data_IF_404499767368
#
_entry.id   IF_404499767368
#
_cell.length_a   1.000
_cell.length_b   1.000
_cell.length_c   1.000
_cell.angle_alpha   90.00
_cell.angle_beta   90.00
_cell.angle_gamma   90.00
#
_symmetry.space_group_name_H-M   'P 1'
#
loop_
_entity.id
_entity.type
_entity.pdbx_description
1 polymer ?
#
# COMPACT_ATOMS: atom_id res chain seq x y z
N UNK A 1 35.63 -28.35 44.20
CA UNK A 1 35.54 -26.94 43.31
C UNK A 1 34.48 -27.43 42.66
N UNK A 2 33.58 -26.50 43.19
CA UNK A 2 32.10 -26.04 41.80
C UNK A 2 32.46 -25.24 40.51
N UNK A 3 32.64 -25.68 39.08
CA UNK A 3 32.95 -24.76 38.05
C UNK A 3 31.50 -24.45 37.86
N UNK A 4 31.09 -23.30 38.24
CA UNK A 4 30.31 -23.01 37.76
C UNK A 4 30.01 -22.13 36.35
N UNK A 5 29.52 -23.08 35.33
CA UNK A 5 29.21 -22.49 33.90
C UNK A 5 27.80 -21.17 33.80
N UNK A 6 28.97 -20.60 33.76
CA UNK A 6 28.12 -19.30 33.17
C UNK A 6 27.65 -19.02 31.75
N UNK A 7 26.26 -19.24 31.54
CA UNK A 7 25.61 -19.01 30.24
C UNK A 7 25.71 -17.55 29.93
N UNK A 8 26.30 -17.31 29.12
CA UNK A 8 26.42 -16.06 28.13
C UNK A 8 25.36 -15.74 27.62
N UNK A 9 24.30 -15.46 27.49
CA UNK A 9 23.46 -15.00 26.52
C UNK A 9 23.93 -13.89 25.34
N UNK A 10 23.98 -13.71 24.28
CA UNK A 10 24.09 -13.22 23.64
C UNK A 10 22.75 -12.29 23.07
N UNK A 11 22.75 -11.19 23.09
CA UNK A 11 21.15 -10.81 22.92
C UNK A 11 21.38 -11.01 21.41
N UNK A 12 20.57 -11.82 21.02
CA UNK A 12 20.14 -11.86 19.06
C UNK A 12 19.44 -10.26 19.09
N UNK A 13 20.49 -9.36 18.61
CA UNK A 13 20.25 -7.97 17.74
C UNK A 13 19.51 -7.91 16.60
N UNK A 14 18.00 -8.19 16.95
CA UNK A 14 17.39 -8.20 15.42
C UNK A 14 17.52 -6.99 14.88
N UNK A 15 18.44 -6.98 14.11
CA UNK A 15 18.63 -5.92 13.07
C UNK A 15 17.34 -5.36 12.40
N UNK A 16 16.37 -4.52 12.54
CA UNK A 16 15.68 -4.15 11.40
C UNK A 16 16.16 -3.70 10.21
N UNK A 17 16.13 -4.57 9.12
CA UNK A 17 16.19 -4.33 7.79
C UNK A 17 16.12 -2.61 7.76
N UNK A 18 16.90 -2.20 6.50
CA UNK A 18 16.37 -0.90 6.02
C UNK A 18 15.65 -0.76 5.69
N UNK A 19 14.55 0.01 6.10
CA UNK A 19 13.15 0.56 5.48
C UNK A 19 13.97 1.61 4.67
N UNK A 20 13.63 1.05 3.15
CA UNK A 20 13.93 2.08 2.03
C UNK A 20 13.13 3.13 2.02
N UNK A 21 13.41 4.12 2.32
CA UNK A 21 12.45 5.61 2.51
C UNK A 21 11.43 5.54 1.15
N UNK A 22 10.06 6.39 1.93
CA UNK A 22 8.88 5.75 0.97
C UNK A 22 8.36 4.46 1.06
N UNK A 23 8.66 3.61 1.77
CA UNK A 23 7.60 2.86 1.44
C UNK A 23 7.58 2.06 2.98
N UNK A 24 7.49 2.86 4.19
CA UNK A 24 7.64 2.17 5.03
C UNK A 24 5.87 2.15 5.86
N UNK A 25 5.08 2.83 4.99
CA UNK A 25 3.55 2.83 5.66
C UNK A 25 3.04 1.34 4.62
N UNK A 26 3.71 0.83 3.44
CA UNK A 26 2.84 -0.07 2.99
C UNK A 26 3.37 -1.57 3.06
N UNK A 27 4.94 -1.39 3.61
CA UNK A 27 5.56 -2.32 4.69
C UNK A 27 4.82 -2.79 6.17
N UNK A 28 4.60 -1.46 6.82
CA UNK A 28 3.79 -1.22 8.03
C UNK A 28 2.37 -2.43 8.37
N UNK A 29 1.83 -1.35 7.12
CA UNK A 29 0.13 -2.05 6.86
C UNK A 29 -0.04 -3.64 6.43
N UNK A 30 0.88 -3.81 5.54
CA UNK A 30 0.72 -5.50 5.44
C UNK A 30 1.87 -6.21 6.71
N UNK A 31 2.12 -5.88 7.74
CA UNK A 31 2.59 -6.58 8.32
C UNK A 31 1.61 -6.57 9.44
N UNK A 32 0.95 -5.34 9.82
CA UNK A 32 -0.33 -5.73 10.86
C UNK A 32 -1.50 -6.21 10.36
N UNK A 33 -1.45 -6.57 8.86
CA UNK A 33 -2.69 -7.33 8.54
C UNK A 33 -2.42 -8.59 8.75
N UNK A 34 -1.37 -9.29 9.11
CA UNK A 34 -0.85 -10.80 9.91
C UNK A 34 -1.47 -10.78 10.71
N UNK A 35 -1.85 -10.02 11.81
CA UNK A 35 -2.22 -9.83 13.36
C UNK A 35 -3.75 -10.18 13.45
N UNK A 36 -4.52 -9.52 12.49
CA UNK A 36 -5.50 -9.79 12.48
C UNK A 36 -6.52 -10.83 11.44
N UNK A 37 -5.48 -12.05 11.27
CA UNK A 37 -5.86 -13.37 10.75
C UNK A 37 -6.63 -13.82 11.68
N UNK A 38 -7.25 -15.17 11.29
CA UNK A 38 -8.08 -15.88 12.42
C UNK A 38 -6.63 -17.25 12.58
N UNK A 39 -6.81 -17.73 13.41
CA UNK A 39 -6.40 -19.08 14.04
C UNK A 39 -5.68 -20.04 12.77
N UNK A 40 -6.58 -20.82 12.20
CA UNK A 40 -6.40 -21.54 11.02
C UNK A 40 -5.05 -20.88 10.35
N UNK A 41 -5.30 -19.54 9.80
CA UNK A 41 -4.36 -19.00 8.45
C UNK A 41 -3.15 -17.91 9.54
N UNK A 42 -3.07 -17.41 10.79
CA UNK A 42 -1.92 -17.16 11.16
C UNK A 42 -0.68 -17.73 11.96
N UNK A 43 -1.41 -19.15 11.46
CA UNK A 43 0.27 -20.22 11.65
C UNK A 43 0.50 -20.03 10.45
N UNK A 44 0.19 -19.71 9.69
CA UNK A 44 1.36 -19.95 7.94
C UNK A 44 1.36 -18.57 7.90
N UNK A 45 0.57 -17.32 7.69
CA UNK A 45 1.72 -15.68 7.86
C UNK A 45 2.01 -15.53 8.82
N UNK A 46 1.80 -15.94 10.10
CA UNK A 46 3.19 -15.45 11.24
C UNK A 46 4.66 -15.69 11.19
N UNK A 47 4.86 -17.10 11.04
CA UNK A 47 6.46 -17.31 10.27
C UNK A 47 7.06 -16.69 9.20
N UNK A 48 5.93 -16.08 8.03
CA UNK A 48 6.40 -15.64 6.89
C UNK A 48 6.13 -13.84 7.12
N UNK A 49 6.16 -13.32 8.55
CA UNK A 49 6.18 -12.02 8.25
C UNK A 49 6.99 -10.89 7.99
N UNK A 50 8.44 -11.33 8.35
CA UNK A 50 9.42 -10.64 7.62
C UNK A 50 9.35 -10.88 5.89
N UNK A 51 9.00 -11.81 5.24
CA UNK A 51 8.63 -11.73 4.12
C UNK A 51 7.58 -10.82 3.40
N UNK A 52 6.50 -11.18 4.18
CA UNK A 52 5.72 -10.23 3.97
C UNK A 52 5.73 -8.67 4.35
N UNK A 53 5.79 -8.18 5.03
CA UNK A 53 6.80 -6.77 5.41
C UNK A 53 7.69 -6.01 4.31
N UNK A 54 8.78 -7.25 4.01
CA UNK A 54 9.89 -6.86 3.13
C UNK A 54 9.19 -6.65 1.38
N UNK A 55 8.34 -7.35 1.08
CA UNK A 55 7.86 -7.68 -0.57
C UNK A 55 6.55 -6.30 -0.50
N UNK A 56 6.52 -6.49 0.17
CA UNK A 56 5.20 -5.64 0.08
C UNK A 56 5.31 -3.92 -0.66
N UNK A 57 6.74 -3.69 -0.70
CA UNK A 57 7.01 -2.97 -1.82
C UNK A 57 7.38 -3.34 -3.06
N UNK A 58 7.39 -4.55 -3.30
CA UNK A 58 7.45 -4.73 -4.69
C UNK A 58 6.88 -4.47 -5.86
N UNK A 59 5.52 -4.17 -5.60
CA UNK A 59 4.99 -3.45 -6.86
C UNK A 59 5.88 -2.44 -7.50
N UNK A 60 6.15 -1.64 -6.32
CA UNK A 60 6.76 -0.30 -6.68
C UNK A 60 7.75 -0.17 -7.23
N UNK A 61 8.77 -1.53 -7.13
CA UNK A 61 10.14 -1.70 -7.29
C UNK A 61 9.70 -2.35 -9.33
N UNK A 62 8.72 -2.83 -9.32
CA UNK A 62 8.77 -3.51 -10.75
C UNK A 62 8.08 -2.48 -11.84
N UNK A 63 7.15 -1.51 -10.60
CA UNK A 63 6.65 -0.36 -11.86
C UNK A 63 8.09 0.36 -12.68
N UNK A 64 9.21 0.40 -12.64
CA UNK A 64 10.31 0.88 -13.48
C UNK A 64 10.80 0.05 -13.91
N UNK A 65 10.49 -1.39 -14.17
CA UNK A 65 11.07 -2.66 -14.78
C UNK A 65 10.20 -3.13 -15.34
N UNK A 66 8.75 -3.56 -15.05
CA UNK A 66 7.76 -4.11 -15.75
C UNK A 66 6.78 -3.74 -16.60
N UNK A 67 6.57 -3.29 -17.70
CA UNK A 67 5.53 -3.12 -18.46
C UNK A 67 4.02 -3.13 -17.94
N UNK A 68 3.59 -2.24 -17.98
CA UNK A 68 1.96 -2.28 -17.38
C UNK A 68 2.21 -2.73 -15.84
N UNK A 69 3.58 -2.32 -14.88
CA UNK A 69 2.73 -2.47 -13.87
C UNK A 69 2.93 -0.70 -13.24
N UNK A 70 2.86 0.08 -13.97
CA UNK A 70 2.95 1.24 -13.30
C UNK A 70 1.42 1.79 -13.37
N UNK A 71 0.68 1.17 -14.69
CA UNK A 71 -0.44 1.24 -14.63
C UNK A 71 -1.67 0.89 -13.12
N UNK A 72 -0.94 -0.04 -12.58
CA UNK A 72 -2.00 -0.72 -11.48
C UNK A 72 -2.04 0.25 -10.05
N UNK A 73 -1.07 0.75 -9.75
CA UNK A 73 -0.95 2.11 -8.42
C UNK A 73 -1.95 3.08 -8.60
N UNK A 74 -3.20 3.14 -9.45
CA UNK A 74 -3.90 4.34 -9.61
C UNK A 74 -5.16 3.71 -10.69
N UNK A 75 -5.80 5.28 -10.04
CA UNK A 75 -6.81 5.21 -11.28
C UNK A 75 -6.71 6.97 -11.42
N UNK A 76 -6.72 7.33 -12.56
CA UNK A 76 -7.21 8.96 -12.48
C UNK A 76 -8.87 9.37 -12.50
N UNK A 77 -9.61 9.04 -11.36
CA UNK A 77 -11.16 9.69 -11.57
C UNK A 77 -11.45 10.88 -12.34
N UNK A 78 -10.82 12.02 -11.79
CA UNK A 78 -10.93 13.31 -12.38
C UNK A 78 -11.04 13.32 -14.75
N UNK A 79 -10.08 12.61 -14.94
CA UNK A 79 -9.89 12.28 -16.02
C UNK A 79 -11.50 12.33 -16.56
N UNK A 80 -12.15 11.01 -15.91
CA UNK A 80 -13.46 10.70 -16.57
C UNK A 80 -14.60 11.87 -16.01
N UNK A 81 -14.24 12.70 -15.29
CA UNK A 81 -15.32 13.81 -14.98
C UNK A 81 -15.63 13.45 -13.05
N UNK A 82 -16.18 14.59 -13.41
CA UNK A 82 -17.72 14.88 -11.97
C UNK A 82 -18.36 13.38 -11.41
N UNK A 83 -18.64 12.68 -12.71
CA UNK A 83 -19.54 11.21 -12.65
C UNK A 83 -18.39 9.94 -12.84
N UNK A 84 -17.71 10.13 -12.76
CA UNK A 84 -16.50 9.20 -13.05
C UNK A 84 -16.90 8.24 -12.33
N UNK A 85 -17.00 8.04 -10.76
CA UNK A 85 -17.47 6.50 -10.15
C UNK A 85 -18.85 6.39 -10.46
N UNK A 86 -19.77 6.94 -11.47
CA UNK A 86 -21.10 6.62 -11.96
C UNK A 86 -21.27 6.04 -13.21
N UNK A 87 -20.31 6.63 -13.84
CA UNK A 87 -19.66 6.48 -15.19
C UNK A 87 -18.56 5.39 -15.32
N UNK A 88 -17.95 4.96 -14.41
CA UNK A 88 -17.09 4.06 -15.13
C UNK A 88 -17.14 2.64 -14.24
N UNK A 89 -17.53 1.77 -15.42
CA UNK A 89 -17.98 0.44 -14.93
C UNK A 89 -16.97 -0.61 -13.90
N UNK A 90 -18.04 -1.05 -13.14
CA UNK A 90 -16.81 -1.67 -12.28
C UNK A 90 -15.93 -2.84 -12.54
N UNK A 91 -16.70 -3.75 -13.21
CA UNK A 91 -16.14 -4.83 -13.76
C UNK A 91 -15.25 -4.99 -15.36
N UNK A 92 -14.15 -5.20 -15.14
CA UNK A 92 -12.68 -5.01 -16.30
C UNK A 92 -14.01 -5.18 -17.80
N UNK A 93 -14.48 -6.38 -18.51
CA UNK A 93 -14.80 -6.35 -19.76
C UNK A 93 -15.95 -5.23 -20.05
N UNK A 94 -16.68 -4.97 -19.10
CA UNK A 94 -17.91 -3.62 -19.06
C UNK A 94 -16.79 -2.41 -19.29
N UNK A 95 -15.85 -2.41 -18.95
CA UNK A 95 -15.00 -1.07 -18.66
C UNK A 95 -14.39 -1.19 -20.08
N UNK A 96 -13.68 -2.43 -20.75
CA UNK A 96 -12.77 -2.24 -22.22
C UNK A 96 -13.55 -2.06 -22.85
N UNK A 97 -15.17 -2.50 -23.21
CA UNK A 97 -16.28 -1.95 -23.95
C UNK A 97 -16.43 -0.98 -24.23
N UNK A 98 -16.64 -0.32 -22.81
CA UNK A 98 -16.90 1.07 -22.87
C UNK A 98 -16.06 2.20 -23.51
N UNK A 99 -14.78 2.28 -22.99
CA UNK A 99 -13.81 2.92 -22.87
C UNK A 99 -12.46 2.36 -23.90
N UNK A 100 -12.12 1.44 -24.28
CA UNK A 100 -10.93 0.91 -24.56
C UNK A 100 -10.05 0.21 -23.63
N UNK A 101 -9.54 -0.82 -23.64
CA UNK A 101 -8.44 -0.94 -23.08
C UNK A 101 -7.04 -0.25 -23.09
N UNK A 102 -6.78 0.18 -23.72
CA UNK A 102 -5.64 1.42 -24.20
C UNK A 102 -5.99 3.02 -23.43
N UNK A 103 -7.15 3.31 -23.86
CA UNK A 103 -7.57 4.77 -22.48
C UNK A 103 -7.42 4.08 -21.29
N UNK A 104 -7.96 3.08 -20.56
CA UNK A 104 -8.17 2.53 -19.35
C UNK A 104 -6.64 2.51 -19.05
N UNK A 105 -5.60 1.69 -19.13
CA UNK A 105 -4.77 1.85 -19.03
C UNK A 105 -3.77 3.23 -18.60
N UNK A 106 -3.80 4.07 -20.27
CA UNK A 106 -3.64 5.64 -19.89
C UNK A 106 -3.67 5.96 -18.54
N UNK A 107 -4.43 5.99 -17.78
CA UNK A 107 -5.43 6.40 -16.77
C UNK A 107 -5.92 5.73 -15.37
N UNK A 108 -4.80 4.35 -15.36
CA UNK A 108 -4.80 3.87 -14.39
C UNK A 108 -6.22 2.37 -14.51
N UNK A 109 -5.43 1.66 -13.70
CA UNK A 109 -6.46 0.06 -13.79
C UNK A 109 -6.12 -0.31 -12.51
N UNK A 110 -6.28 0.40 -11.36
CA UNK A 110 -5.80 0.01 -9.88
C UNK A 110 -6.77 -0.98 -9.08
N UNK A 111 -7.81 -1.13 -9.30
CA UNK A 111 -9.41 -1.42 -8.80
C UNK A 111 -9.26 -2.84 -9.69
N UNK A 112 -9.23 -2.47 -10.63
CA UNK A 112 -9.16 -3.71 -11.62
C UNK A 112 -8.37 -4.69 -11.34
N UNK A 113 -6.83 -4.07 -11.70
CA UNK A 113 -5.72 -4.61 -11.13
C UNK A 113 -5.64 -5.42 -9.29
N UNK A 114 -5.59 -4.92 -8.72
CA UNK A 114 -6.15 -5.31 -7.07
C UNK A 114 -7.26 -7.01 -7.47
N UNK A 115 -8.26 -6.62 -8.08
CA UNK A 115 -9.13 -7.61 -8.21
C UNK A 115 -8.68 -8.98 -8.45
N UNK A 116 -7.98 -8.67 -9.68
CA UNK A 116 -7.54 -9.71 -10.56
C UNK A 116 -6.22 -10.63 -9.59
N UNK A 117 -5.21 -9.94 -8.99
CA UNK A 117 -4.59 -10.17 -7.74
C UNK A 117 -5.55 -10.87 -6.85
N UNK A 118 -6.57 -10.77 -6.32
CA UNK A 118 -7.37 -11.06 -5.65
C UNK A 118 -7.33 -12.82 -6.08
N UNK A 119 -8.35 -12.60 -7.60
CA UNK A 119 -8.68 -13.83 -7.89
C UNK A 119 -7.17 -14.70 -8.08
N UNK A 120 -6.38 -14.14 -8.55
CA UNK A 120 -4.88 -15.08 -8.47
C UNK A 120 -4.39 -16.00 -6.55
N UNK A 121 -5.03 -15.03 -5.78
CA UNK A 121 -4.56 -15.25 -4.57
C UNK A 121 -5.59 -16.29 -4.45
N UNK A 122 -6.70 -16.36 -4.62
CA UNK A 122 -7.56 -17.54 -4.33
C UNK A 122 -7.16 -18.77 -4.85
N UNK A 123 -6.72 -18.51 -6.45
CA UNK A 123 -6.44 -19.93 -6.74
C UNK A 123 -5.25 -20.11 -6.29
N UNK A 124 -4.29 -19.70 -5.67
CA UNK A 124 -2.84 -20.18 -5.24
C UNK A 124 -2.96 -20.65 -3.86
N UNK A 125 -4.41 -19.78 -3.28
CA UNK A 125 -4.98 -20.80 -1.82
C UNK A 125 -5.57 -21.90 -2.53
N UNK A 126 -6.25 -21.85 -3.68
CA UNK A 126 -6.75 -23.66 -3.97
C UNK A 126 -6.00 -24.72 -4.34
N UNK A 127 -5.05 -24.35 -5.29
CA UNK A 127 -3.51 -25.29 -5.39
C UNK A 127 -2.74 -25.36 -4.42
N UNK A 128 -2.99 -24.64 -2.83
CA UNK A 128 -1.99 -24.69 -2.54
C UNK A 128 -0.78 -24.43 -2.53
N UNK A 129 -0.53 -23.69 -3.25
CA UNK A 129 1.00 -23.35 -3.33
C UNK A 129 1.43 -21.97 -2.97
N UNK A 130 2.07 -22.21 -1.46
CA UNK A 130 2.68 -21.16 -0.96
C UNK A 130 3.13 -19.86 -1.00
N UNK A 131 3.92 -20.37 -2.17
CA UNK A 131 5.02 -19.41 -2.69
C UNK A 131 4.27 -18.24 -3.49
N UNK A 132 3.22 -18.87 -4.30
CA UNK A 132 2.55 -17.79 -5.09
C UNK A 132 1.36 -17.39 -3.76
N UNK A 133 0.83 -18.17 -2.62
CA UNK A 133 0.44 -17.52 -1.61
C UNK A 133 0.67 -16.18 -1.02
N UNK A 134 2.06 -16.32 -0.51
CA UNK A 134 2.59 -15.19 0.33
C UNK A 134 3.09 -14.03 -0.81
N UNK A 135 4.14 -14.37 -2.61
CA UNK A 135 3.79 -13.17 -3.33
C UNK A 135 2.64 -12.13 -3.48
N UNK A 136 1.52 -13.14 -3.96
CA UNK A 136 0.22 -12.84 -4.01
C UNK A 136 -0.34 -12.16 -2.95
N UNK A 137 -0.07 -12.46 -1.55
CA UNK A 137 -0.79 -11.88 -0.85
C UNK A 137 0.24 -10.20 -0.45
N UNK A 138 1.45 -10.57 -0.62
CA UNK A 138 2.45 -9.06 -0.35
C UNK A 138 1.91 -7.94 -1.57
N UNK A 139 1.88 -8.26 -3.00
CA UNK A 139 1.34 -7.70 -3.82
C UNK A 139 -0.39 -6.97 -3.53
N UNK A 140 -0.84 -8.00 -3.57
CA UNK A 140 -2.28 -7.55 -3.22
C UNK A 140 -2.56 -6.78 -1.68
N UNK A 141 -1.72 -6.56 -1.49
CA UNK A 141 -1.55 -5.58 0.07
C UNK A 141 -1.56 -4.60 -0.03
N UNK A 142 -0.19 -4.22 -0.96
CA UNK A 142 0.36 -3.30 -1.78
C UNK A 142 -0.51 -2.53 -2.09
N UNK A 143 -1.10 -3.02 -3.34
CA UNK A 143 -2.44 -2.53 -4.11
C UNK A 143 -3.60 -1.73 -3.82
N UNK A 144 -3.98 -2.72 -2.40
CA UNK A 144 -5.02 -2.19 -1.99
C UNK A 144 -4.89 -0.73 -0.67
N UNK A 145 -3.48 -0.80 -0.47
CA UNK A 145 -3.00 0.34 0.03
C UNK A 145 -3.09 1.51 -0.60
N UNK A 146 -2.99 1.72 -1.91
CA UNK A 146 -2.60 2.35 -3.18
C UNK A 146 -4.02 2.82 -3.23
N UNK A 147 -4.78 1.79 -3.23
CA UNK A 147 -6.49 2.48 -3.83
C UNK A 147 -6.61 2.98 -2.56
N UNK A 148 -6.10 2.62 -1.34
CA UNK A 148 -6.88 3.62 0.28
C UNK A 148 -5.69 5.09 -0.12
N UNK A 149 -5.07 5.35 -0.74
CA UNK A 149 -4.51 7.00 -0.91
C UNK A 149 -5.34 7.91 -1.45
N UNK A 150 -5.14 9.24 -1.23
CA UNK A 150 -6.35 9.55 -2.34
C UNK A 150 -5.82 10.64 -3.52
N UNK A 151 -3.96 10.99 -3.15
CA UNK A 151 -3.61 10.81 -4.54
C UNK A 151 -2.98 10.04 -5.53
N UNK A 152 -3.49 8.89 -5.40
CA UNK A 152 -3.52 7.70 -6.47
C UNK A 152 -5.05 8.07 -6.99
N UNK A 153 -6.05 8.51 -6.94
CA UNK A 153 -6.85 8.61 -7.41
C UNK A 153 -7.51 10.01 -8.41
N UNK A 154 -6.55 10.57 -8.51
CA UNK A 154 -6.01 12.10 -9.13
C UNK A 154 -5.05 12.19 -9.94
N UNK A 155 -5.98 13.45 -11.19
CA UNK A 155 -4.46 13.46 -12.36
C UNK A 155 -3.62 14.61 -11.29
N UNK A 156 -4.30 15.10 -10.63
CA UNK A 156 -2.90 16.14 -9.72
C UNK A 156 -2.46 15.10 -8.20
N UNK A 157 -2.40 13.88 -8.52
CA UNK A 157 -0.97 12.92 -7.73
C UNK A 157 -0.11 13.64 -7.09
N UNK A 158 0.53 14.22 -7.43
CA UNK A 158 1.61 15.32 -6.66
C UNK A 158 1.69 16.51 -6.51
N UNK A 159 0.56 17.03 -6.78
CA UNK A 159 0.09 18.53 -6.85
C UNK A 159 0.46 19.48 -8.25
N UNK A 160 1.00 18.84 -8.78
CA UNK A 160 1.88 19.92 -10.15
C UNK A 160 0.41 20.84 -10.28
N UNK A 161 -0.41 19.70 -10.43
CA UNK A 161 -2.00 21.24 -11.34
C UNK A 161 -2.26 22.62 -9.85
N UNK A 162 -1.89 22.04 -9.60
CA UNK A 162 -2.53 23.25 -7.79
C UNK A 162 -0.94 24.06 -7.42
N UNK A 163 0.07 23.69 -7.82
CA UNK A 163 1.32 24.04 -7.17
C UNK A 163 2.00 23.84 -6.15
N UNK A 164 1.90 22.54 -5.59
CA UNK A 164 1.91 21.71 -4.54
C UNK A 164 2.90 20.55 -4.80
N UNK A 165 3.97 20.60 -5.86
CA UNK A 165 4.50 19.68 -6.19
C UNK A 165 5.43 18.98 -4.76
N UNK A 166 5.42 17.34 -5.04
CA UNK A 166 5.89 16.74 -3.56
C UNK A 166 4.85 16.63 -2.54
N UNK A 167 3.85 17.06 -2.61
CA UNK A 167 2.47 16.62 -2.09
C UNK A 167 2.31 15.23 -1.80
N UNK A 168 2.73 14.48 -2.92
CA UNK A 168 2.68 12.80 -2.80
C UNK A 168 3.53 12.53 -1.62
N UNK A 169 4.44 11.90 -1.83
CA UNK A 169 5.80 11.66 -1.15
C UNK A 169 5.01 12.72 0.43
N UNK A 170 4.68 13.71 0.77
CA UNK A 170 4.38 13.66 2.01
C UNK A 170 3.37 13.27 2.29
N UNK A 171 2.58 13.15 1.80
CA UNK A 171 1.13 12.32 2.49
C UNK A 171 2.28 11.02 3.04
N UNK A 172 1.91 10.45 1.48
CA UNK A 172 2.09 8.83 1.94
C UNK A 172 3.33 8.54 2.32
N UNK A 173 4.72 9.47 2.44
CA UNK A 173 6.09 8.92 3.17
C UNK A 173 6.69 9.65 4.15
N UNK A 174 6.43 11.00 4.23
CA UNK A 174 7.04 11.91 5.08
C UNK A 174 5.42 11.74 6.58
N UNK A 175 4.58 12.04 6.72
CA UNK A 175 3.33 12.01 7.48
C UNK A 175 3.65 10.83 8.23
N UNK A 176 3.42 9.38 7.49
CA UNK A 176 3.64 8.22 8.48
C UNK A 176 4.96 7.88 9.04
N UNK A 177 6.43 7.88 8.18
CA UNK A 177 7.41 8.12 8.74
C UNK A 177 7.69 8.90 10.11
N UNK A 178 7.27 10.06 10.40
CA UNK A 178 7.45 10.51 11.69
C UNK A 178 6.30 9.93 12.63
N UNK A 179 5.09 10.00 12.12
CA UNK A 179 3.80 9.76 12.82
C UNK A 179 3.41 8.31 13.03
N UNK A 180 3.34 7.61 12.45
CA UNK A 180 2.71 5.98 12.77
C UNK A 180 3.17 5.12 13.49
N UNK A 181 4.24 5.39 14.57
CA UNK A 181 4.84 5.01 15.85
C UNK A 181 3.86 4.97 17.12
N UNK A 182 2.87 5.99 16.86
CA UNK A 182 2.18 6.51 17.87
C UNK A 182 0.45 6.24 17.17
N UNK A 183 0.21 5.73 16.35
CA UNK A 183 -0.97 5.33 15.79
C UNK A 183 -1.69 4.12 15.69
N UNK A 184 -2.99 4.07 16.98
CA UNK A 184 -3.69 3.04 17.37
C UNK A 184 -4.24 1.75 16.23
N UNK A 185 -3.33 1.15 15.47
CA UNK A 185 -3.91 0.72 14.17
C UNK A 185 -4.17 -0.78 14.09
N UNK A 186 -4.76 -0.82 15.56
CA UNK A 186 -5.78 -2.13 15.52
C UNK A 186 -6.37 -2.24 15.19
N UNK A 187 -6.92 -3.20 14.59
CA UNK A 187 -8.57 -3.08 13.61
C UNK A 187 -9.79 -4.36 13.76
N UNK A 188 -9.19 -5.30 14.67
CA UNK A 188 -9.93 -6.40 14.91
C UNK A 188 -9.63 -7.65 14.12
N UNK A 189 -10.90 -8.72 14.10
CA UNK A 189 -10.10 -9.96 12.86
C UNK A 189 -10.44 -9.88 11.90
N UNK A 190 -10.14 -10.26 10.94
CA UNK A 190 -10.68 -10.17 9.64
C UNK A 190 -11.77 -10.64 9.28
N UNK A 191 -13.01 -9.99 8.37
CA UNK A 191 -13.86 -11.18 7.90
C UNK A 191 -14.34 -10.98 6.54
N UNK A 192 -15.80 -11.85 6.17
CA UNK A 192 -15.62 -12.01 4.96
C UNK A 192 -16.02 -10.84 3.93
N UNK A 193 -15.27 -10.96 2.82
CA UNK A 193 -16.36 -9.79 1.52
C UNK A 193 -16.65 -10.45 0.77
N UNK A 194 -18.24 -10.35 0.82
CA UNK A 194 -19.04 -10.77 -0.03
C UNK A 194 -18.91 -10.54 -1.63
N UNK A 195 -18.56 -9.51 -1.58
CA UNK A 195 -18.76 -8.76 -3.34
C UNK A 195 -17.29 -7.70 -3.23
N UNK A 196 -16.01 -8.70 -3.20
CA UNK A 196 -14.66 -7.76 -3.35
C UNK A 196 -14.27 -7.25 -4.48
N UNK A 197 -15.11 -7.09 -5.69
CA UNK A 197 -14.88 -6.20 -7.11
C UNK A 197 -15.32 -4.77 -6.13
N UNK A 198 -16.63 -5.06 -5.35
CA UNK A 198 -17.35 -3.43 -4.97
C UNK A 198 -16.77 -2.61 -3.61
N UNK A 199 -15.63 -3.89 -3.11
CA UNK A 199 -15.25 -2.92 -1.77
C UNK A 199 -13.52 -2.14 -2.40
N UNK A 200 -13.34 -2.87 -3.64
CA UNK A 200 -12.05 -2.16 -3.73
C UNK A 200 -12.70 -0.54 -4.83
N UNK A 201 -13.47 -0.74 -4.99
CA UNK A 201 -14.36 0.22 -6.05
C UNK A 201 -14.78 1.75 -4.75
N UNK A 202 -15.23 1.08 -3.55
CA UNK A 202 -15.53 1.95 -2.47
C UNK A 202 -14.50 2.69 -1.85
N UNK A 203 -13.18 1.80 -1.81
CA UNK A 203 -11.99 1.84 -1.18
C UNK A 203 -11.80 3.08 -2.15
N UNK A 204 -11.74 3.52 -3.47
CA UNK A 204 -11.39 4.21 -4.20
C UNK A 204 -12.07 5.62 -4.00
N UNK A 205 -13.43 5.05 -4.08
CA UNK A 205 -14.39 6.38 -3.98
C UNK A 205 -14.02 7.05 -2.80
N UNK A 206 -13.97 6.59 -1.00
CA UNK A 206 -13.75 7.03 0.12
C UNK A 206 -12.22 7.55 0.16
N UNK A 207 -11.00 7.25 -1.01
CA UNK A 207 -9.92 7.67 -0.87
C UNK A 207 -10.13 9.28 -2.03
N UNK A 208 -10.61 9.25 -2.70
CA UNK A 208 -10.52 10.20 -3.50
C UNK A 208 -11.74 11.16 -3.39
N UNK A 209 -13.09 11.05 -2.42
CA UNK A 209 -13.76 12.16 -1.91
C UNK A 209 -12.76 13.23 -0.77
N UNK A 210 -11.49 12.67 -0.24
CA UNK A 210 -10.66 13.43 0.39
C UNK A 210 -9.51 14.16 -0.33
N UNK A 211 -9.39 13.97 -1.84
CA UNK A 211 -8.24 14.72 -2.69
C UNK A 211 -8.28 15.82 -2.09
N UNK A 212 -9.79 16.60 -2.43
CA UNK A 212 -9.66 17.92 -1.77
C UNK A 212 -9.40 18.70 -0.40
N UNK A 213 -9.68 18.21 0.26
CA UNK A 213 -8.81 17.61 1.56
C UNK A 213 -7.30 17.93 1.84
N UNK A 214 -7.04 16.93 1.04
CA UNK A 214 -5.47 16.71 0.75
C UNK A 214 -4.68 18.15 0.25
N UNK A 215 -5.17 18.56 -0.65
CA UNK A 215 -5.16 19.86 -1.67
C UNK A 215 -5.44 21.30 -0.77
N UNK A 216 -6.35 21.00 -0.14
CA UNK A 216 -6.57 22.49 -0.35
C UNK A 216 -6.26 22.98 1.39
N UNK A 217 -5.63 21.66 2.32
CA UNK A 217 -5.07 22.11 4.19
C UNK A 217 -3.60 22.44 3.73
N UNK A 218 -3.44 21.55 2.73
CA UNK A 218 -1.74 21.84 2.37
C UNK A 218 -1.46 23.36 1.94
N UNK A 219 -2.40 23.79 0.84
CA UNK A 219 -2.16 25.52 0.67
C UNK A 219 -2.88 26.18 1.29
N UNK A 220 -3.63 25.90 2.48
CA UNK A 220 -3.94 26.98 3.76
C UNK A 220 -2.84 26.80 4.81
N UNK A 221 -2.11 26.07 4.80
CA UNK A 221 -1.06 26.01 5.92
C UNK A 221 -0.09 26.87 5.66
N UNK A 222 0.10 26.34 4.26
CA UNK A 222 1.41 27.34 3.38
C UNK A 222 1.22 28.79 3.68
N UNK A 223 -0.12 29.26 3.38
CA UNK A 223 0.11 30.64 3.89
C UNK A 223 0.43 31.45 4.81
N UNK A 224 0.76 30.24 5.96
CA UNK A 224 0.93 30.63 7.73
C UNK A 224 2.12 30.21 8.14
N UNK A 225 3.17 29.32 7.01
CA UNK A 225 4.22 29.08 7.56
C UNK A 225 4.99 30.16 5.86
N UNK A 226 5.97 30.09 6.37
CA UNK A 226 7.19 30.95 5.83
C UNK A 226 8.03 29.59 4.66
N UNK A 227 8.67 29.99 3.41
CA UNK A 227 9.18 28.33 3.15
C UNK A 227 10.58 28.02 4.36
N UNK A 228 11.18 28.81 4.93
CA UNK A 228 12.01 28.31 6.07
C UNK A 228 11.51 27.68 7.12
N UNK A 229 10.27 27.70 8.03
CA UNK A 229 9.48 26.86 8.11
C UNK A 229 8.49 25.95 7.78
N UNK A 230 8.30 25.85 6.53
CA UNK A 230 7.66 25.21 5.72
C UNK A 230 9.03 23.77 5.60
N UNK A 231 9.70 24.02 5.21
CA UNK A 231 10.85 22.93 4.94
C UNK A 231 11.56 22.96 5.36
N UNK A 232 12.61 22.01 5.72
CA UNK A 232 13.49 21.30 6.32
C UNK A 232 14.47 20.72 5.29
N UNK A 233 15.87 20.37 5.74
CA UNK A 233 16.81 19.25 4.75
C UNK A 233 17.33 18.45 5.64
N UNK A 234 17.48 17.40 4.67
CA UNK A 234 17.75 15.79 5.43
C UNK A 234 18.80 15.40 4.63
N UNK A 235 19.62 14.40 5.47
CA UNK A 235 20.54 13.71 4.44
C UNK A 235 19.82 12.18 4.44
N UNK A 236 19.50 12.27 3.10
CA UNK A 236 18.78 10.62 2.82
C UNK A 236 19.58 9.72 1.59
N UNK A 237 20.32 8.71 1.91
CA UNK A 237 21.51 8.12 1.34
C UNK A 237 22.41 8.93 0.96
N UNK A 238 22.99 10.09 1.88
CA UNK A 238 24.34 10.86 1.51
C UNK A 238 23.89 11.68 0.40
N UNK A 239 22.66 11.97 0.14
CA UNK A 239 22.25 13.25 -0.49
C UNK A 239 21.27 13.90 0.25
N UNK A 240 21.78 15.59 0.57
CA UNK A 240 21.02 16.39 1.09
C UNK A 240 19.35 16.42 0.33
N UNK A 241 18.42 16.55 0.99
CA UNK A 241 17.32 16.59 0.16
C UNK A 241 16.45 17.21 0.92
N UNK A 242 15.75 18.45 0.31
CA UNK A 242 14.37 19.13 0.73
C UNK A 242 13.36 18.38 1.45
N UNK A 243 12.72 18.30 2.37
CA UNK A 243 11.55 18.01 2.76
C UNK A 243 10.50 18.92 3.43
N UNK A 244 9.29 18.11 3.69
CA UNK A 244 8.66 19.07 4.68
C UNK A 244 8.93 19.23 6.31
N UNK A 245 8.88 20.17 6.76
CA UNK A 245 9.79 20.28 8.27
C UNK A 245 8.58 19.33 9.03
N UNK A 246 8.98 19.00 10.47
CA UNK A 246 8.37 18.14 11.40
C UNK A 246 6.91 19.37 11.87
N UNK A 247 7.46 20.28 11.77
CA UNK A 247 6.56 21.23 12.52
C UNK A 247 5.47 21.74 11.47
N UNK A 248 5.25 21.60 9.87
CA UNK A 248 4.77 21.81 8.92
C UNK A 248 4.07 20.51 9.20
N UNK A 249 4.35 19.28 8.86
CA UNK A 249 4.31 18.03 9.12
C UNK A 249 2.67 17.90 10.29
N UNK A 250 3.34 18.08 11.22
CA UNK A 250 2.67 18.04 12.49
C UNK A 250 1.36 18.72 12.56
N UNK A 251 0.93 20.04 12.03
CA UNK A 251 0.20 20.95 11.84
C UNK A 251 -0.80 20.39 10.63
N UNK A 252 -0.35 19.68 9.09
CA UNK A 252 -0.82 19.24 8.08
C UNK A 252 -1.67 18.23 8.33
N UNK A 253 -1.39 17.16 9.43
CA UNK A 253 -1.62 15.86 9.89
C UNK A 253 -3.00 16.47 11.24
N UNK A 254 -3.03 17.26 12.06
CA UNK A 254 -4.23 17.72 12.47
C UNK A 254 -5.02 18.47 11.66
N UNK A 255 -4.37 18.95 11.04
CA UNK A 255 -5.77 19.86 10.04
C UNK A 255 -6.38 19.03 9.37
N UNK A 256 -5.77 17.59 9.01
CA UNK A 256 -6.37 17.18 8.42
C UNK A 256 -7.15 15.73 9.52
N UNK A 257 -7.31 16.40 10.32
CA UNK A 257 -8.27 15.42 11.77
C UNK A 257 -7.63 13.64 11.43
N UNK A 258 -6.58 13.32 11.30
CA UNK A 258 -6.19 12.46 11.65
C UNK A 258 -6.75 11.39 10.17
N UNK A 259 -6.20 11.86 9.14
CA UNK A 259 -7.08 11.30 8.08
C UNK A 259 -6.18 10.04 7.54
N UNK A 260 -5.03 10.17 7.42
CA UNK A 260 -3.54 9.15 7.56
C UNK A 260 -3.74 8.09 8.08
N UNK A 261 -3.95 8.56 9.32
CA UNK A 261 -4.30 6.70 10.71
C UNK A 261 -5.38 6.20 9.82
N UNK A 262 -6.59 6.80 9.68
CA UNK A 262 -7.96 6.46 9.59
C UNK A 262 -7.58 5.52 8.44
N UNK A 263 -6.66 6.07 6.67
CA UNK A 263 -6.63 5.06 5.90
C UNK A 263 -5.89 4.24 5.71
N UNK A 264 -4.59 4.18 6.89
CA UNK A 264 -3.64 3.51 7.30
C UNK A 264 -4.97 1.93 8.02
N UNK A 265 -5.29 2.32 8.87
CA UNK A 265 -6.31 1.18 9.36
C UNK A 265 -7.86 0.71 8.34
N UNK A 266 -7.94 1.78 7.45
CA UNK A 266 -8.70 1.21 6.22
C UNK A 266 -7.69 -0.14 5.84
N UNK A 267 -7.08 -0.02 5.17
CA UNK A 267 -5.67 -0.79 4.40
C UNK A 267 -5.71 -2.11 5.08
N UNK A 268 -4.89 -1.41 6.43
CA UNK A 268 -4.86 -2.80 7.17
C UNK A 268 -6.03 -3.59 7.44
N UNK A 269 -7.13 -3.10 7.55
CA UNK A 269 -8.54 -4.08 7.63
C UNK A 269 -9.09 -4.92 6.24
N UNK A 270 -8.80 -3.99 5.34
CA UNK A 270 -9.01 -4.76 4.00
C UNK A 270 -8.33 -5.64 3.99
N UNK A 271 -7.29 -5.28 3.88
CA UNK A 271 -6.01 -6.21 3.52
C UNK A 271 -6.19 -7.87 3.96
N UNK A 272 -6.75 -7.49 5.16
CA UNK A 272 -6.68 -9.06 6.32
C UNK A 272 -8.09 -9.62 5.76
N UNK A 273 -8.96 -8.61 5.27
CA UNK A 273 -10.27 -9.23 4.87
C UNK A 273 -10.17 -10.14 3.98
N UNK A 274 -9.18 -9.11 2.48
CA UNK A 274 -9.45 -9.75 1.51
C UNK A 274 -8.29 -11.24 1.16
N UNK A 275 -7.21 -11.36 2.23
CA UNK A 275 -6.63 -12.45 2.40
C UNK A 275 -7.66 -13.48 2.69
N UNK A 276 -8.48 -13.08 3.84
CA UNK A 276 -9.20 -14.27 4.84
C UNK A 276 -10.31 -14.79 3.69
N UNK A 277 -10.61 -13.66 2.97
CA UNK A 277 -11.73 -14.01 1.30
C UNK A 277 -10.99 -15.19 0.77
N UNK A 278 -10.25 -14.69 -0.24
CA UNK A 278 -9.61 -15.32 -0.66
C UNK A 278 -9.22 -16.75 -0.37
N UNK A 279 -8.72 -16.99 0.90
CA UNK A 279 -9.12 -18.04 1.51
C UNK A 279 -9.92 -19.02 1.73
N UNK A 280 -11.16 -18.04 2.01
CA UNK A 280 -12.65 -18.72 2.43
C UNK A 280 -13.36 -19.44 0.68
N UNK A 281 -13.01 -18.51 -0.02
CA UNK A 281 -13.61 -18.53 -1.85
C UNK A 281 -12.26 -19.82 -2.34
N UNK A 282 -11.11 -19.93 -1.82
CA UNK A 282 -10.60 -21.34 -1.94
C UNK A 282 -10.88 -22.62 -1.30
N UNK A 283 -12.10 -22.58 -0.27
CA UNK A 283 -12.40 -23.78 -0.02
C UNK A 283 -11.77 -23.89 1.16
N UNK A 284 -11.29 -22.94 1.96
CA UNK A 284 -10.40 -23.25 3.13
C UNK A 284 -9.44 -24.45 3.03
N UNK A 285 -8.60 -24.24 2.24
CA UNK A 285 -7.27 -25.05 2.66
C UNK A 285 -6.69 -25.83 3.67
N UNK A 286 -6.32 -26.52 4.33
CA UNK A 286 -5.52 -26.63 5.08
C UNK A 286 -4.02 -26.23 5.51
N UNK A 287 -3.71 -24.84 6.40
CA UNK A 287 -2.16 -24.04 5.69
C UNK A 287 -1.12 -24.55 6.59
N UNK A 288 -1.13 -25.48 7.90
CA UNK A 288 -0.38 -26.23 8.12
C UNK A 288 0.65 -26.56 7.73
N UNK A 289 0.38 -27.63 6.71
CA UNK A 289 1.70 -28.29 6.15
C UNK A 289 2.01 -27.61 5.31
N UNK A 290 1.83 -26.54 4.65
CA UNK A 290 2.43 -25.12 3.96
C UNK A 290 3.98 -24.66 4.38
N UNK A 291 3.83 -24.73 5.65
CA UNK A 291 5.15 -24.07 6.32
C UNK A 291 6.71 -25.11 5.73
N UNK A 292 7.19 -24.08 4.99
CA UNK A 292 8.46 -24.77 3.91
C UNK A 292 9.15 -24.07 2.51
N UNK A 293 7.69 -23.64 2.22
CA UNK A 293 8.30 -23.12 0.63
C UNK A 293 9.40 -21.56 0.92
N UNK A 294 10.26 -22.48 0.17
CA UNK A 294 11.36 -21.23 -0.14
C UNK A 294 10.56 -20.64 -1.21
N UNK A 295 10.04 -19.17 -1.10
CA UNK A 295 10.10 -18.09 -1.93
C UNK A 295 11.42 -17.52 -2.56
N UNK A 296 11.83 -18.42 -3.86
CA UNK A 296 13.27 -17.39 -4.40
C UNK A 296 12.71 -15.49 -4.66
N UNK A 297 13.89 -15.13 -4.96
CA UNK A 297 13.82 -13.59 -5.40
C UNK A 297 12.92 -13.86 -6.54
N UNK A 298 12.03 -12.39 -6.32
CA UNK A 298 11.82 -12.78 -8.08
C UNK A 298 12.63 -11.43 -9.22
N UNK A 299 12.93 -12.33 -10.15
CA UNK A 299 13.01 -12.19 -11.26
C UNK A 299 12.57 -11.81 -12.26
N UNK A 300 12.78 -10.55 -12.34
CA UNK A 300 11.84 -9.99 -13.50
C UNK A 300 12.43 -9.44 -14.78
N UNK A 301 12.16 -9.60 -15.72
CA UNK A 301 12.48 -9.20 -17.56
C UNK A 301 12.42 -7.63 -17.09
N UNK A 302 13.26 -6.88 -17.10
CA UNK A 302 13.68 -5.59 -17.12
C UNK A 302 13.77 -4.89 -18.27
N UNK A 303 12.88 -4.00 -18.76
CA UNK A 303 12.65 -3.26 -19.64
C UNK A 303 13.26 -1.75 -19.42
N UNK A 304 14.20 -1.69 -20.32
CA UNK A 304 15.14 -0.07 -20.04
C UNK A 304 13.56 0.95 -20.56
N UNK A 305 13.88 2.23 -19.82
CA UNK A 305 13.25 3.33 -20.75
C UNK A 305 11.40 3.47 -20.54
N UNK A 306 10.95 2.43 -19.48
CA UNK A 306 9.67 2.71 -19.10
C UNK A 306 8.89 4.21 -18.88
N UNK A 307 7.95 4.49 -19.42
CA UNK A 307 7.22 5.82 -18.37
C UNK A 307 6.57 5.69 -17.71
N UNK A 308 6.71 5.98 -16.44
CA UNK A 308 6.47 5.99 -15.36
C UNK A 308 6.36 7.65 -14.84
N UNK A 309 4.89 7.85 -13.60
CA UNK A 309 4.65 8.90 -13.39
C UNK A 309 6.25 9.70 -12.30
N UNK A 310 6.27 10.76 -12.77
CA UNK A 310 7.40 11.20 -11.55
C UNK A 310 6.88 12.12 -10.38
N UNK A 311 7.88 11.84 -9.40
CA UNK A 311 7.81 11.91 -8.19
C UNK A 311 7.89 13.06 -7.73
#
# INVERSE_FOLDING_TARGET
MRIFMIWIFLPFLISEPPITWGFYAHSLINRLAVFSLPEEMIGFYKPQIQYITENAVNPDRRRYAVEGEAEKHYIDLDYYGDSALQTLPKYWNEAVEKFTEDSLRMNGIGPWSAYFSFLNLTKAFESKNSAAILRLSADLGHYIADLNVPLHTTVNYNGQLTDQVGIHGFWESRVPELQAKDYPLWVGQAEYVEKPQLALWEAVAVAHAQVDSVLFIEKELTKNFSPDQKFSYEERNKLTVRVYSREFTEAYAQALDGQIERQMKKSVKMIADFWFTAWVNAGQPDLFDLNGAKVDEEDFVVKPELKVRDH
#
